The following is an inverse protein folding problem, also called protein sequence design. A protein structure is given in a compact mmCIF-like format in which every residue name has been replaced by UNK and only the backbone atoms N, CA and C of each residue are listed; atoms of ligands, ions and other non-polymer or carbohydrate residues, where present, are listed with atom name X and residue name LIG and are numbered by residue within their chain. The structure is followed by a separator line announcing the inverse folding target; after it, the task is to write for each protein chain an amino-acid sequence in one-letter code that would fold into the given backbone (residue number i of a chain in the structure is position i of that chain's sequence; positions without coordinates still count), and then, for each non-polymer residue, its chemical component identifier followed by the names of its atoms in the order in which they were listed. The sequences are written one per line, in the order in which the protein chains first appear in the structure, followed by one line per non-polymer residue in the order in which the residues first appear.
data_IF_145111841628
#
_entry.id   IF_145111841628
#
_cell.length_a   1.000
_cell.length_b   1.000
_cell.length_c   1.000
_cell.angle_alpha   90.00
_cell.angle_beta   90.00
_cell.angle_gamma   90.00
#
_symmetry.space_group_name_H-M   'P 1'
#
loop_
_entity.id
_entity.type
_entity.pdbx_description
1 polymer ?
#
# COMPACT_ATOMS: atom_id res chain seq x y z
N UNK A 1 15.58 -7.31 -62.35
CA UNK A 1 14.34 -8.51 -61.83
C UNK A 1 14.89 -9.81 -61.82
N UNK A 2 15.48 -10.13 -60.42
CA UNK A 2 15.32 -11.93 -60.32
C UNK A 2 14.84 -12.42 -58.71
N UNK A 3 14.07 -13.58 -58.75
CA UNK A 3 13.58 -13.66 -57.32
C UNK A 3 14.45 -14.21 -56.48
N UNK A 4 14.42 -14.12 -55.45
CA UNK A 4 15.21 -14.76 -54.02
C UNK A 4 13.86 -15.86 -53.17
N UNK A 5 13.63 -16.44 -53.11
CA UNK A 5 12.34 -17.09 -51.88
C UNK A 5 12.92 -17.51 -50.66
N UNK A 6 11.82 -18.20 -50.01
CA UNK A 6 11.80 -18.54 -48.52
C UNK A 6 12.80 -19.05 -48.35
N UNK A 7 13.52 -19.39 -46.85
CA UNK A 7 13.50 -20.30 -46.50
C UNK A 7 12.45 -19.78 -44.89
N UNK A 8 11.66 -20.68 -44.57
CA UNK A 8 11.31 -21.68 -42.87
C UNK A 8 12.55 -21.74 -42.28
N UNK A 9 12.16 -21.18 -40.78
CA UNK A 9 13.48 -21.41 -39.84
C UNK A 9 12.45 -22.00 -38.88
N UNK A 10 12.65 -24.05 -38.95
CA UNK A 10 12.13 -24.73 -37.88
C UNK A 10 13.21 -24.76 -36.72
N UNK A 11 13.04 -24.95 -35.51
CA UNK A 11 13.82 -25.76 -34.77
C UNK A 11 15.04 -24.95 -34.17
N UNK A 12 15.24 -24.34 -33.02
CA UNK A 12 16.49 -24.87 -31.86
C UNK A 12 15.96 -24.05 -31.06
N UNK A 13 15.82 -24.90 -29.72
CA UNK A 13 15.41 -24.76 -28.21
C UNK A 13 17.08 -24.43 -27.61
N UNK A 14 17.44 -23.42 -27.41
CA UNK A 14 18.80 -23.37 -26.55
C UNK A 14 18.74 -24.54 -25.29
N UNK A 15 19.48 -25.36 -24.84
CA UNK A 15 20.23 -26.39 -24.37
C UNK A 15 20.52 -25.48 -22.74
N UNK A 16 19.84 -25.07 -22.02
CA UNK A 16 20.01 -24.35 -20.73
C UNK A 16 21.12 -25.42 -19.84
N UNK A 17 22.54 -25.40 -20.31
CA UNK A 17 23.51 -25.90 -19.12
C UNK A 17 23.46 -25.76 -17.94
N UNK A 18 23.18 -26.49 -17.15
CA UNK A 18 22.97 -26.17 -15.52
C UNK A 18 24.62 -26.74 -15.48
N UNK A 19 25.28 -25.11 -15.08
CA UNK A 19 25.98 -24.97 -13.86
C UNK A 19 26.64 -23.42 -14.10
N UNK A 20 26.30 -22.71 -12.65
CA UNK A 20 26.82 -21.60 -12.38
C UNK A 20 25.86 -20.59 -12.46
N UNK A 21 25.59 -20.88 -10.81
CA UNK A 21 24.83 -19.70 -10.17
C UNK A 21 24.51 -20.48 -8.35
N UNK A 22 25.34 -20.62 -8.05
CA UNK A 22 25.76 -20.74 -6.39
C UNK A 22 26.35 -19.44 -5.84
N UNK A 23 25.28 -18.50 -4.99
CA UNK A 23 25.56 -17.58 -4.26
C UNK A 23 25.07 -16.56 -4.99
N UNK A 24 23.68 -15.72 -4.84
CA UNK A 24 22.96 -14.86 -4.63
C UNK A 24 22.08 -15.25 -3.45
N UNK A 25 21.87 -14.04 -2.93
CA UNK A 25 20.92 -14.36 -0.85
C UNK A 25 20.04 -14.55 -1.69
N UNK A 26 19.13 -15.07 -1.58
CA UNK A 26 17.61 -14.90 -1.16
C UNK A 26 16.83 -13.95 -0.84
N UNK A 27 17.05 -12.97 -1.00
CA UNK A 27 15.64 -12.18 -0.82
C UNK A 27 14.75 -12.52 -1.49
N UNK A 28 13.92 -13.29 -0.67
CA UNK A 28 12.73 -14.13 -1.11
C UNK A 28 11.74 -12.88 -0.19
N UNK A 29 11.56 -12.11 -1.57
CA UNK A 29 10.31 -11.23 -1.83
C UNK A 29 8.99 -11.87 -1.62
N UNK A 30 8.35 -12.65 -0.86
CA UNK A 30 7.18 -13.05 -0.52
C UNK A 30 6.07 -11.83 -1.40
N UNK A 31 5.41 -12.10 -1.92
CA UNK A 31 4.22 -11.12 -2.04
C UNK A 31 2.87 -12.62 -1.69
N UNK A 32 2.69 -12.42 -0.28
CA UNK A 32 1.64 -13.47 0.02
C UNK A 32 0.48 -12.42 -0.64
N UNK A 33 -0.42 -13.15 -1.81
CA UNK A 33 -1.50 -12.36 -2.36
C UNK A 33 -2.31 -12.94 -1.18
N UNK A 34 -3.51 -11.99 -0.92
CA UNK A 34 -4.60 -12.26 -0.03
C UNK A 34 -5.64 -11.42 -0.84
N UNK A 35 -6.64 -12.51 -1.19
CA UNK A 35 -7.91 -12.15 -2.30
C UNK A 35 -8.75 -11.86 -0.81
N UNK A 36 -9.51 -10.71 -0.05
CA UNK A 36 -10.66 -10.37 0.42
C UNK A 36 -11.54 -10.06 -0.70
N UNK A 37 -12.37 -11.18 -0.50
CA UNK A 37 -13.84 -10.61 -0.51
C UNK A 37 -14.35 -10.10 0.00
N UNK A 38 -14.64 -8.51 -0.16
CA UNK A 38 -15.20 -7.51 -0.05
C UNK A 38 -14.26 -6.49 0.76
N UNK A 39 -13.47 -5.35 0.64
CA UNK A 39 -12.96 -4.73 1.26
C UNK A 39 -14.28 -3.73 2.16
N UNK A 40 -14.36 -4.01 3.14
CA UNK A 40 -15.12 -3.72 3.99
C UNK A 40 -15.22 -2.26 4.56
N UNK A 41 -14.96 -1.83 6.12
CA UNK A 41 -15.29 -0.48 5.90
C UNK A 41 -14.04 0.75 5.59
N UNK A 42 -14.37 1.15 4.78
CA UNK A 42 -13.28 2.34 3.83
C UNK A 42 -13.46 3.67 4.58
N UNK A 43 -12.49 4.80 4.26
CA UNK A 43 -12.01 5.94 4.63
C UNK A 43 -13.55 6.87 4.54
N UNK A 44 -14.75 6.32 3.89
CA UNK A 44 -16.07 6.98 3.26
C UNK A 44 -15.72 8.59 2.75
N UNK A 45 -14.78 8.16 1.90
CA UNK A 45 -13.87 9.34 1.07
C UNK A 45 -13.98 8.52 -0.36
N UNK A 46 -14.88 9.67 -1.27
CA UNK A 46 -15.19 8.74 -2.70
C UNK A 46 -14.72 10.17 -4.00
N UNK A 47 -14.62 9.62 -5.11
CA UNK A 47 -13.79 10.85 -5.84
C UNK A 47 -14.58 12.61 -5.95
N UNK A 48 -15.64 12.77 -5.82
CA UNK A 48 -15.92 14.42 -5.54
C UNK A 48 -15.85 14.56 -4.36
N UNK A 49 -15.33 14.22 -3.66
CA UNK A 49 -14.78 14.62 -2.33
C UNK A 49 -13.48 14.68 -2.56
N UNK A 50 -12.80 14.06 -3.34
CA UNK A 50 -11.06 14.27 -3.75
C UNK A 50 -11.00 15.28 -5.15
N UNK A 51 -12.64 15.68 -5.66
CA UNK A 51 -12.10 16.93 -6.67
C UNK A 51 -12.62 17.56 -5.97
N UNK A 52 -13.51 18.07 -4.95
CA UNK A 52 -14.10 19.54 -4.51
C UNK A 52 -13.11 20.16 -3.72
N UNK A 53 -12.33 19.07 -3.16
CA UNK A 53 -10.50 19.60 -2.31
C UNK A 53 -9.58 19.63 -3.12
N UNK A 54 -9.20 19.36 -3.95
CA UNK A 54 -7.78 18.82 -4.50
C UNK A 54 -8.11 18.96 -6.53
N UNK A 55 -9.20 19.44 -6.59
CA UNK A 55 -9.74 19.93 -8.28
C UNK A 55 -9.40 17.91 -8.93
N UNK A 56 -9.56 19.11 -10.31
CA UNK A 56 -9.14 17.48 -11.23
C UNK A 56 -8.08 16.14 -10.85
N UNK A 57 -8.50 15.49 -11.51
CA UNK A 57 -7.22 14.10 -10.90
C UNK A 57 -6.18 14.49 -12.27
N UNK A 58 -5.49 14.11 -11.99
CA UNK A 58 -3.44 14.42 -12.78
C UNK A 58 -3.74 13.03 -13.49
N UNK A 59 -4.08 11.72 -12.94
CA UNK A 59 -4.10 10.28 -13.52
C UNK A 59 -5.31 9.88 -12.80
N UNK A 60 -5.38 9.04 -13.37
CA UNK A 60 -6.28 7.64 -13.14
C UNK A 60 -6.37 6.58 -13.83
N UNK A 61 -5.30 5.23 -12.32
CA UNK A 61 -4.78 4.14 -13.16
C UNK A 61 -5.45 3.09 -12.65
N UNK A 62 -6.15 1.72 -13.20
CA UNK A 62 -6.53 0.97 -12.97
C UNK A 62 -5.58 -0.39 -12.71
N UNK A 63 -5.92 -1.09 -11.41
CA UNK A 63 -4.62 -2.09 -10.94
C UNK A 63 -5.82 -3.15 -10.45
N UNK A 64 -4.98 -4.04 -10.93
CA UNK A 64 -5.46 -5.56 -10.67
C UNK A 64 -4.91 -6.07 -8.87
N UNK A 65 -3.58 -4.68 -8.78
CA UNK A 65 -3.24 -5.40 -7.26
C UNK A 65 -2.35 -3.98 -6.86
N UNK A 66 -2.34 -3.55 -5.96
CA UNK A 66 -1.60 -2.34 -5.57
C UNK A 66 -0.65 -2.88 -4.23
N UNK A 67 0.47 -2.30 -4.26
CA UNK A 67 1.49 -2.07 -2.71
C UNK A 67 1.52 -0.98 -1.89
N UNK A 68 1.02 -1.60 -1.12
CA UNK A 68 0.70 0.33 -0.07
C UNK A 68 1.82 -0.35 0.81
N UNK A 69 3.08 1.09 1.28
CA UNK A 69 3.73 0.91 2.37
C UNK A 69 2.90 1.01 3.90
N UNK A 70 4.02 0.34 4.36
CA UNK A 70 2.79 -0.09 6.06
C UNK A 70 3.89 0.87 7.01
N UNK A 71 3.47 1.07 8.01
CA UNK A 71 4.35 1.82 9.11
C UNK A 71 4.84 0.45 9.93
N UNK A 72 4.93 -0.49 9.37
CA UNK A 72 4.96 -2.12 10.61
C UNK A 72 6.03 -2.66 10.22
N UNK A 73 6.40 -2.48 9.39
CA UNK A 73 7.81 -3.21 8.56
C UNK A 73 7.96 -2.16 7.33
N UNK A 74 9.83 -2.27 7.03
CA UNK A 74 10.24 -2.08 5.51
C UNK A 74 9.66 -2.77 4.59
N UNK A 75 8.48 -3.11 4.79
CA UNK A 75 7.89 -3.93 4.04
C UNK A 75 6.40 -3.65 2.95
N UNK A 76 6.60 -3.62 1.99
CA UNK A 76 5.19 -3.35 0.94
C UNK A 76 4.24 -4.54 1.31
N UNK A 77 3.00 -4.41 1.53
CA UNK A 77 1.89 -5.13 1.62
C UNK A 77 0.86 -5.38 0.02
N UNK A 78 1.14 -5.94 -0.50
CA UNK A 78 0.05 -6.41 -1.55
C UNK A 78 -1.29 -6.72 -1.25
N UNK A 79 -2.01 -5.24 -1.78
CA UNK A 79 -3.90 -5.64 -2.47
C UNK A 79 -3.60 -6.33 -3.11
N UNK A 80 -4.60 -7.37 -3.37
CA UNK A 80 -4.92 -8.24 -4.19
C UNK A 80 -6.07 -8.26 -4.97
N UNK A 81 -6.18 -7.16 -5.10
CA UNK A 81 -7.94 -6.61 -5.56
C UNK A 81 -8.32 -5.56 -6.78
N UNK A 82 -8.81 -5.23 -8.22
CA UNK A 82 -9.25 -4.60 -8.52
C UNK A 82 -9.02 -3.36 -7.91
N UNK A 83 -8.31 -1.83 -7.82
CA UNK A 83 -8.37 -0.98 -7.82
C UNK A 83 -8.29 -0.06 -8.30
N UNK A 84 -8.53 0.96 -8.21
CA UNK A 84 -8.42 2.82 -8.77
C UNK A 84 -7.22 3.55 -8.35
N UNK A 85 -6.35 3.96 -8.61
CA UNK A 85 -5.45 4.69 -8.12
C UNK A 85 -5.46 5.75 -8.65
N UNK A 86 -5.89 7.20 -7.89
CA UNK A 86 -5.54 8.68 -8.65
C UNK A 86 -4.93 9.53 -7.54
N UNK A 87 -4.26 10.33 -8.37
CA UNK A 87 -3.02 11.25 -8.34
C UNK A 87 -3.93 12.60 -8.49
N UNK A 88 -3.93 13.53 -6.98
CA UNK A 88 -4.84 14.93 -7.24
C UNK A 88 -3.24 15.87 -6.80
N UNK A 89 -3.35 16.99 -7.09
CA UNK A 89 -2.37 18.25 -6.47
C UNK A 89 -3.18 19.57 -6.42
N UNK A 90 -2.87 20.64 -5.39
CA UNK A 90 -3.41 21.67 -5.52
C UNK A 90 -2.53 22.33 -4.55
N UNK A 91 -2.26 23.30 -4.72
CA UNK A 91 -1.49 24.65 -3.43
C UNK A 91 -0.08 23.70 -3.20
N UNK A 92 0.52 22.81 -3.63
CA UNK A 92 1.35 22.47 -2.87
C UNK A 92 0.91 21.05 -2.35
N UNK A 93 -0.14 20.37 -2.06
CA UNK A 93 -0.08 19.22 -1.67
C UNK A 93 -0.32 18.17 -2.77
N UNK A 94 0.56 17.25 -3.24
CA UNK A 94 0.07 16.16 -3.95
C UNK A 94 -0.80 14.72 -3.02
N UNK A 95 -1.85 14.02 -3.46
CA UNK A 95 -2.20 12.65 -2.88
C UNK A 95 -2.50 12.11 -4.01
N UNK A 96 -2.03 10.63 -3.30
CA UNK A 96 -2.57 9.47 -3.96
C UNK A 96 -3.21 9.00 -2.84
N UNK A 97 -4.26 8.28 -3.87
CA UNK A 97 -5.85 7.48 -3.54
C UNK A 97 -6.06 6.43 -4.04
N UNK A 98 -5.87 5.76 -3.33
CA UNK A 98 -6.09 4.46 -3.82
C UNK A 98 -7.54 3.89 -3.33
N UNK A 99 -8.90 3.75 -4.63
CA UNK A 99 -9.94 3.72 -4.31
C UNK A 99 -10.40 1.76 -4.33
N UNK A 100 -11.66 1.33 -3.82
CA UNK A 100 -11.90 0.41 -4.50
C UNK A 100 -12.42 0.16 -5.45
N UNK A 101 -12.74 -0.55 -6.26
CA UNK A 101 -13.69 -0.94 -7.56
C UNK A 101 -14.59 -2.30 -6.76
N UNK A 102 -15.85 -1.92 -6.73
CA UNK A 102 -16.50 -0.81 -7.86
C UNK A 102 -16.90 0.35 -6.88
N UNK A 103 -16.96 -0.18 -5.62
CA UNK A 103 -17.44 1.12 -4.56
C UNK A 103 -16.92 2.58 -5.13
N UNK A 104 -15.69 2.40 -5.30
CA UNK A 104 -15.19 3.40 -5.85
C UNK A 104 -14.44 4.41 -4.25
N UNK A 105 -14.92 3.90 -3.19
CA UNK A 105 -14.48 4.47 -1.79
C UNK A 105 -12.86 4.11 -1.28
N UNK A 106 -12.69 5.53 -0.72
CA UNK A 106 -11.08 5.61 -0.66
C UNK A 106 -10.43 4.22 0.56
N UNK A 107 -9.80 3.11 0.48
CA UNK A 107 -9.37 2.39 1.17
C UNK A 107 -7.82 2.97 1.76
N UNK A 108 -7.08 3.72 1.25
CA UNK A 108 -5.81 4.01 1.46
C UNK A 108 -5.90 5.28 1.25
N UNK A 109 -5.03 6.86 2.00
CA UNK A 109 -4.15 8.07 1.13
C UNK A 109 -2.99 8.02 1.97
N UNK A 110 -2.40 8.93 0.51
CA UNK A 110 -0.99 9.31 0.88
C UNK A 110 -1.18 10.95 0.65
N UNK A 111 -0.90 11.87 1.31
CA UNK A 111 -0.84 13.03 1.42
C UNK A 111 1.04 13.40 1.51
N UNK A 112 1.27 14.03 0.61
CA UNK A 112 2.63 14.91 0.73
C UNK A 112 3.03 16.10 0.46
N UNK A 113 3.01 16.87 1.47
CA UNK A 113 2.96 18.38 1.15
C UNK A 113 4.56 18.80 0.72
N UNK A 114 4.76 19.87 0.32
CA UNK A 114 6.13 20.30 0.02
C UNK A 114 6.97 20.61 1.11
N UNK A 115 5.92 21.27 2.33
CA UNK A 115 6.73 21.85 3.31
C UNK A 115 6.02 20.55 4.10
N UNK A 116 6.66 20.83 5.43
CA UNK A 116 6.71 20.24 7.39
C UNK A 116 5.32 19.89 7.12
N UNK A 117 4.64 19.07 7.83
CA UNK A 117 3.37 19.25 8.53
C UNK A 117 3.98 19.49 10.07
N UNK A 118 3.00 20.90 10.18
CA UNK A 118 3.19 21.49 11.37
C UNK A 118 2.01 20.64 12.35
N UNK A 119 1.96 20.68 13.48
CA UNK A 119 1.03 20.08 14.39
C UNK A 119 -0.01 20.72 13.99
N UNK A 120 -0.69 21.85 13.51
CA UNK A 120 -1.67 22.40 13.55
C UNK A 120 -2.36 21.25 12.04
N UNK A 121 -1.63 21.36 10.98
CA UNK A 121 -1.51 21.29 9.78
C UNK A 121 -1.91 19.46 9.99
N UNK A 122 -1.12 18.71 10.41
CA UNK A 122 -1.51 17.49 10.66
C UNK A 122 -2.55 17.09 11.53
N UNK A 123 -3.27 17.78 12.77
CA UNK A 123 -4.42 17.83 13.13
C UNK A 123 -5.65 18.15 11.88
N UNK A 124 -5.24 18.97 11.15
CA UNK A 124 -6.58 19.45 10.33
C UNK A 124 -6.16 18.55 9.03
N UNK A 125 -5.43 17.53 8.66
CA UNK A 125 -5.34 16.66 7.73
C UNK A 125 -5.97 15.26 8.28
N UNK A 126 -5.78 14.86 9.43
CA UNK A 126 -6.33 13.70 10.70
C UNK A 126 -7.42 13.93 10.62
N UNK A 127 -8.00 15.45 11.03
CA UNK A 127 -9.45 15.31 11.22
C UNK A 127 -10.22 15.30 10.34
N UNK A 128 -9.96 15.88 8.70
CA UNK A 128 -10.41 15.43 7.40
C UNK A 128 -10.88 14.08 7.81
N UNK A 129 -10.47 13.17 8.15
CA UNK A 129 -10.55 11.69 8.10
C UNK A 129 -11.18 11.17 9.26
N UNK A 130 -11.73 11.70 10.21
CA UNK A 130 -12.57 11.43 11.54
C UNK A 130 -11.75 12.01 12.56
N UNK A 131 -12.71 11.48 13.58
CA UNK A 131 -12.55 12.14 14.79
C UNK A 131 -11.45 11.68 16.18
N UNK A 132 -11.17 12.05 17.16
CA UNK A 132 -10.81 11.21 18.21
C UNK A 132 -9.00 10.96 17.71
N UNK A 133 -8.73 11.06 17.33
CA UNK A 133 -7.09 11.02 16.60
C UNK A 133 -6.57 10.99 18.10
N UNK A 134 -5.95 9.64 18.36
CA UNK A 134 -4.98 9.70 19.39
C UNK A 134 -3.97 9.12 18.77
N UNK A 135 -2.49 9.48 19.45
CA UNK A 135 -1.39 9.08 18.98
C UNK A 135 -1.51 7.57 20.04
N UNK A 136 -0.69 6.48 19.24
CA UNK A 136 -0.06 5.43 19.27
C UNK A 136 0.46 5.29 20.23
N UNK A 137 0.50 4.36 21.56
CA UNK A 137 1.65 4.63 22.69
C UNK A 137 2.69 3.30 22.61
N UNK A 138 2.11 2.65 22.21
CA UNK A 138 2.24 1.25 21.77
C UNK A 138 1.74 -0.01 20.54
N UNK A 139 2.44 -1.06 20.25
CA UNK A 139 2.35 -1.54 19.38
C UNK A 139 0.89 -2.91 19.63
N UNK A 140 0.47 -2.83 20.87
CA UNK A 140 -0.57 -3.45 21.26
C UNK A 140 -1.83 -2.86 20.72
N UNK A 141 -1.75 -1.53 20.93
CA UNK A 141 -2.81 -0.35 20.88
C UNK A 141 -3.19 -0.50 19.15
N UNK A 142 -2.63 -1.09 18.50
CA UNK A 142 -3.13 -1.01 16.72
C UNK A 142 -3.70 -2.85 16.92
N UNK A 143 -3.68 -3.68 17.78
CA UNK A 143 -3.70 -4.90 18.23
C UNK A 143 -3.54 -5.46 16.84
N UNK A 144 -1.59 -5.10 16.53
CA UNK A 144 -1.07 -5.92 15.50
C UNK A 144 0.08 -6.61 16.45
N UNK A 145 0.41 -7.72 16.19
CA UNK A 145 1.93 -8.65 16.76
C UNK A 145 3.28 -7.95 16.39
N UNK A 146 3.44 -6.80 15.86
CA UNK A 146 4.66 -6.37 14.84
C UNK A 146 5.32 -4.93 15.37
N UNK A 147 6.61 -4.84 15.68
CA UNK A 147 6.96 -4.11 16.08
C UNK A 147 7.21 -2.86 14.94
N UNK A 148 6.58 -1.77 15.26
CA UNK A 148 6.11 -0.67 14.46
C UNK A 148 7.26 -0.12 14.29
N UNK A 149 7.29 1.00 13.27
CA UNK A 149 8.87 1.52 12.30
C UNK A 149 9.28 2.35 13.49
N UNK A 150 7.70 3.26 13.73
CA UNK A 150 8.12 4.38 14.65
C UNK A 150 6.67 4.77 15.47
N UNK A 151 6.50 4.20 16.66
CA UNK A 151 5.02 3.68 16.98
C UNK A 151 4.40 5.66 17.29
N UNK A 152 5.64 6.23 17.53
CA UNK A 152 5.46 7.90 18.07
C UNK A 152 4.75 8.77 16.92
N UNK A 153 5.18 8.25 15.81
CA UNK A 153 4.12 9.02 14.51
C UNK A 153 3.38 8.00 13.88
N UNK A 154 2.28 7.09 14.58
CA UNK A 154 1.33 6.53 14.29
C UNK A 154 -0.22 7.01 14.98
N UNK A 155 -1.06 7.24 14.50
CA UNK A 155 -2.04 7.41 14.95
C UNK A 155 -3.32 7.13 14.76
N UNK A 156 -4.21 6.51 16.09
CA UNK A 156 -5.28 6.05 15.80
C UNK A 156 -6.92 6.99 16.16
N UNK A 157 -7.86 6.61 15.24
CA UNK A 157 -8.97 7.22 15.32
C UNK A 157 -10.00 6.31 15.99
N UNK A 158 -11.03 7.08 16.40
CA UNK A 158 -12.20 6.61 17.31
C UNK A 158 -12.81 4.99 16.40
N UNK A 159 -12.76 5.23 15.04
CA UNK A 159 -13.51 4.64 14.01
C UNK A 159 -12.28 3.69 13.79
N UNK A 160 -11.46 3.38 14.35
CA UNK A 160 -10.21 2.10 14.19
C UNK A 160 -9.44 2.24 12.56
N UNK A 161 -9.55 3.85 12.12
CA UNK A 161 -8.17 3.82 11.37
C UNK A 161 -7.13 4.16 11.67
N UNK A 162 -5.88 3.95 10.82
CA UNK A 162 -4.38 4.32 11.30
C UNK A 162 -4.06 5.56 10.47
N UNK A 163 -3.78 6.07 11.30
CA UNK A 163 -2.10 7.26 10.37
C UNK A 163 -1.24 6.87 10.77
N UNK A 164 -0.10 7.24 9.36
CA UNK A 164 1.29 7.47 9.66
C UNK A 164 1.48 8.42 8.98
N UNK A 165 2.74 9.17 10.17
CA UNK A 165 3.36 10.62 9.53
C UNK A 165 4.62 10.20 9.60
N UNK A 166 5.22 10.25 8.61
CA UNK A 166 6.67 10.62 8.44
C UNK A 166 7.43 11.89 7.98
N UNK A 167 8.30 12.28 9.29
CA UNK A 167 8.70 13.33 9.14
C UNK A 167 9.90 13.54 8.02
N UNK A 168 10.53 12.39 7.93
CA UNK A 168 11.65 12.40 7.04
C UNK A 168 10.72 12.52 5.65
N UNK A 169 9.96 11.80 5.20
CA UNK A 169 9.65 11.99 3.70
C UNK A 169 8.06 13.22 3.39
N UNK A 170 7.48 13.85 4.72
CA UNK A 170 6.77 14.89 4.67
C UNK A 170 5.33 14.22 4.15
N UNK A 171 4.97 12.98 4.90
CA UNK A 171 4.17 12.03 3.90
C UNK A 171 3.44 11.86 5.28
N UNK A 172 2.32 12.22 4.96
CA UNK A 172 1.21 11.38 5.93
C UNK A 172 0.25 10.03 5.08
N UNK A 173 0.38 9.11 5.88
CA UNK A 173 -0.16 7.92 4.85
C UNK A 173 -1.95 7.71 6.12
N UNK A 174 -3.20 7.38 5.57
CA UNK A 174 -4.23 6.86 6.13
C UNK A 174 -4.73 5.58 5.44
N UNK A 175 -5.19 5.10 6.62
CA UNK A 175 -5.71 3.73 6.41
C UNK A 175 -6.86 3.43 6.84
N UNK A 176 -7.80 2.52 6.37
CA UNK A 176 -9.15 2.07 6.32
C UNK A 176 -8.77 0.83 7.29
N UNK A 177 -9.42 0.65 7.98
CA UNK A 177 -10.14 -0.33 9.13
C UNK A 177 -9.86 -1.83 7.98
N UNK A 178 -10.12 -1.78 6.83
CA UNK A 178 -10.21 -2.42 6.35
C UNK A 178 -8.58 -3.32 5.72
N UNK A 179 -7.93 -1.82 5.14
CA UNK A 179 -6.10 -2.27 4.86
C UNK A 179 -6.12 -2.77 6.47
N UNK A 180 -6.09 -2.22 7.38
CA UNK A 180 -5.28 -2.57 8.81
C UNK A 180 -6.08 -4.08 9.03
N UNK A 181 -7.18 -4.58 8.62
CA UNK A 181 -7.60 -6.11 8.73
C UNK A 181 -6.34 -6.58 7.87
N UNK A 182 -6.54 -6.24 6.31
CA UNK A 182 -5.31 -7.03 5.78
C UNK A 182 -4.22 -7.16 6.60
N UNK A 183 -3.71 -5.86 7.17
CA UNK A 183 -2.16 -6.22 7.54
C UNK A 183 -2.40 -7.50 8.46
N UNK A 184 -3.43 -7.34 9.92
CA UNK A 184 -3.36 -8.48 10.19
C UNK A 184 -3.11 -10.10 10.14
N UNK A 185 -4.11 -10.41 9.05
CA UNK A 185 -4.23 -11.47 8.25
C UNK A 185 -3.09 -11.67 7.50
N UNK A 186 -2.46 -10.92 6.55
CA UNK A 186 -0.96 -11.06 6.03
C UNK A 186 0.28 -11.44 6.88
N UNK A 187 0.17 -10.89 8.43
CA UNK A 187 0.93 -11.11 9.63
C UNK A 187 0.89 -12.68 10.25
N UNK A 188 -0.46 -12.32 10.46
CA UNK A 188 -0.81 -13.48 11.17
C UNK A 188 -0.55 -15.25 10.19
N UNK A 189 -0.78 -14.64 9.03
CA UNK A 189 -0.03 -16.17 7.53
C UNK A 189 1.29 -16.82 7.95
N UNK A 190 2.14 -15.07 7.96
CA UNK A 190 3.54 -15.38 7.65
C UNK A 190 3.78 -15.77 8.67
N UNK A 191 3.60 -15.62 10.02
CA UNK A 191 3.71 -16.56 11.68
C UNK A 191 3.46 -17.41 11.76
N UNK A 192 2.54 -17.86 10.93
CA UNK A 192 1.86 -19.19 10.97
C UNK A 192 3.17 -20.20 9.96
N UNK A 193 3.38 -19.45 8.69
CA UNK A 193 4.34 -20.12 8.18
C UNK A 193 5.80 -20.35 8.07
N UNK A 194 6.26 -19.34 9.15
CA UNK A 194 7.75 -19.31 9.66
C UNK A 194 7.42 -20.50 10.65
N UNK A 195 6.42 -20.50 11.43
CA UNK A 195 6.55 -21.97 12.46
C UNK A 195 6.59 -23.33 11.68
N UNK A 196 6.05 -23.36 10.62
CA UNK A 196 6.36 -24.30 9.57
C UNK A 196 7.59 -24.60 9.23
N UNK A 197 8.71 -23.79 9.15
CA UNK A 197 10.17 -24.34 8.86
C UNK A 197 10.71 -24.75 9.80
N UNK A 198 11.64 -25.95 9.76
CA UNK A 198 12.28 -26.47 10.76
C UNK A 198 13.46 -25.61 10.99
N UNK A 199 13.95 -25.16 12.08
CA UNK A 199 15.12 -24.52 11.94
C UNK A 199 15.91 -25.51 12.36
N UNK A 200 16.87 -25.77 11.10
CA UNK A 200 18.00 -26.57 11.11
C UNK A 200 19.13 -25.87 11.56
#
# INVERSE_FOLDING_TARGET
MIPIGFPTLVDRAPRFSLRCAKWLGLACLLAVSVSASLLGESLEKGPVYFYDRYGSQQTSKAVASYRVFTPFEVNWILIDEPCLIRKYSKDGVTLDVLLSDPKLEALWVRITLEKRFTDESLAAALSAYGSGWKRVRSVEEVGLEIPLLHVKHVFRSERGRLAYFSPVTKQLMIYSPSVIEFFKDFHAKRAEEQAKVPVF
#
